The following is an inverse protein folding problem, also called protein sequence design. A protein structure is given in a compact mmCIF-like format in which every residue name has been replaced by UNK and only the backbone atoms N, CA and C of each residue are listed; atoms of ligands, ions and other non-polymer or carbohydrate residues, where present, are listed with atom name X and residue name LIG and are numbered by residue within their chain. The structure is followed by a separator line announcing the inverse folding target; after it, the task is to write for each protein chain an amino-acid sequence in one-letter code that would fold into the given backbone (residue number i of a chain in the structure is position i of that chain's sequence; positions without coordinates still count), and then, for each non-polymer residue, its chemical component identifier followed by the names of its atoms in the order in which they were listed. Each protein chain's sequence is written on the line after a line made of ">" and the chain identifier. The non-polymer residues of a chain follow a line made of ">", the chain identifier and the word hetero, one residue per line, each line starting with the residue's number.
data_IF_982128174340
#
_entry.id   IF_982128174340
#
_cell.length_a   1.000
_cell.length_b   1.000
_cell.length_c   1.000
_cell.angle_alpha   90.00
_cell.angle_beta   90.00
_cell.angle_gamma   90.00
#
_symmetry.space_group_name_H-M   'P 1'
#
loop_
_entity.id
_entity.type
_entity.pdbx_description
1 polymer ?
#
# COMPACT_ATOMS: atom_id res chain seq x y z
N UNK A 1 15.41 34.21 -27.82
CA UNK A 1 14.24 34.02 -27.60
C UNK A 1 13.97 32.63 -26.84
N UNK A 2 14.03 32.66 -25.57
CA UNK A 2 14.07 31.40 -24.94
C UNK A 2 12.42 31.05 -24.57
N UNK A 3 12.78 29.51 -25.22
CA UNK A 3 11.57 28.51 -25.44
C UNK A 3 10.62 28.07 -24.14
N UNK A 4 10.29 28.74 -23.85
CA UNK A 4 9.55 28.45 -22.65
C UNK A 4 8.99 26.79 -23.16
N UNK A 5 9.91 25.94 -22.58
CA UNK A 5 9.54 24.27 -22.92
C UNK A 5 7.92 24.01 -21.78
N UNK A 6 6.83 24.75 -22.43
CA UNK A 6 5.82 23.86 -21.54
C UNK A 6 6.01 22.36 -20.98
N UNK A 7 6.06 21.95 -19.48
CA UNK A 7 6.47 20.96 -18.87
C UNK A 7 5.42 20.22 -19.08
N UNK A 8 5.44 19.03 -19.62
CA UNK A 8 4.19 17.87 -19.53
C UNK A 8 3.73 18.29 -18.14
N UNK A 9 2.15 18.01 -18.30
CA UNK A 9 1.36 18.00 -17.26
C UNK A 9 1.61 17.34 -16.07
N UNK A 10 1.63 16.03 -16.80
CA UNK A 10 2.17 14.78 -15.70
C UNK A 10 3.16 15.43 -14.38
N UNK A 11 4.44 15.86 -14.88
CA UNK A 11 5.34 16.41 -14.44
C UNK A 11 5.28 17.06 -12.97
N UNK A 12 3.98 18.25 -13.57
CA UNK A 12 3.74 19.19 -13.16
C UNK A 12 3.02 18.87 -11.44
N UNK A 13 2.26 18.09 -12.03
CA UNK A 13 1.30 18.04 -11.13
C UNK A 13 2.25 17.36 -10.08
N UNK A 14 2.90 15.52 -10.38
CA UNK A 14 4.10 15.45 -9.72
C UNK A 14 4.85 16.04 -8.83
N UNK A 15 5.53 16.65 -9.40
CA UNK A 15 6.09 18.35 -8.35
C UNK A 15 5.36 18.65 -7.29
N UNK A 16 3.91 19.08 -7.59
CA UNK A 16 3.25 19.58 -6.53
C UNK A 16 2.99 18.46 -5.29
N UNK A 17 2.36 17.28 -5.86
CA UNK A 17 1.93 15.82 -4.92
C UNK A 17 3.74 15.77 -3.78
N UNK A 18 4.73 15.43 -4.67
CA UNK A 18 5.55 14.97 -3.83
C UNK A 18 5.99 16.55 -2.74
N UNK A 19 5.83 17.85 -3.32
CA UNK A 19 6.03 19.05 -2.29
C UNK A 19 4.74 18.59 -0.61
N UNK A 20 3.56 18.52 -1.39
CA UNK A 20 2.76 17.83 0.07
C UNK A 20 3.41 16.72 0.88
N UNK A 21 3.88 16.04 0.39
CA UNK A 21 4.61 14.95 0.66
C UNK A 21 5.62 15.35 1.55
N UNK A 22 6.26 15.97 1.48
CA UNK A 22 7.77 16.85 1.75
C UNK A 22 7.26 17.27 3.23
N UNK A 23 5.95 17.51 3.42
CA UNK A 23 5.12 18.27 4.49
C UNK A 23 5.60 17.43 5.72
N UNK A 24 5.43 16.49 5.41
CA UNK A 24 5.61 15.01 6.65
C UNK A 24 7.24 14.69 7.06
N UNK A 25 8.07 15.25 6.66
CA UNK A 25 9.43 15.48 6.88
C UNK A 25 9.26 16.15 8.12
N UNK A 26 10.37 15.78 9.24
CA UNK A 26 10.60 16.85 10.55
C UNK A 26 11.24 18.24 9.85
N UNK A 27 10.80 19.73 10.49
CA UNK A 27 10.29 21.23 10.33
C UNK A 27 12.14 21.37 9.61
N UNK A 28 12.51 20.12 10.50
CA UNK A 28 14.54 21.24 10.16
C UNK A 28 14.86 20.89 9.32
N UNK A 29 14.63 18.86 8.92
CA UNK A 29 15.35 18.10 7.32
C UNK A 29 14.61 19.23 6.65
N UNK A 30 13.38 19.61 6.51
CA UNK A 30 12.26 20.04 5.20
C UNK A 30 12.94 21.56 5.30
N UNK A 31 13.90 22.48 5.84
CA UNK A 31 13.71 23.54 5.87
C UNK A 31 15.59 23.51 4.65
N UNK A 32 16.47 22.53 5.26
CA UNK A 32 17.75 22.34 4.46
C UNK A 32 17.37 21.63 3.73
N UNK A 33 17.42 20.21 3.30
CA UNK A 33 16.66 19.29 2.10
C UNK A 33 15.78 19.81 0.90
N UNK A 34 14.46 20.49 1.78
CA UNK A 34 13.27 20.17 0.62
C UNK A 34 13.25 21.09 -0.12
N UNK A 35 13.71 22.10 -0.14
CA UNK A 35 14.05 22.37 -1.93
C UNK A 35 14.77 21.88 -2.86
N UNK A 36 15.72 21.28 -2.70
CA UNK A 36 16.76 20.11 -3.08
C UNK A 36 16.15 18.72 -3.85
N UNK A 37 15.82 18.53 -2.67
CA UNK A 37 14.56 17.14 -2.91
C UNK A 37 13.53 17.37 -4.27
N UNK A 38 12.66 18.37 -3.78
CA UNK A 38 12.14 18.75 -5.02
C UNK A 38 12.79 18.79 -6.32
N UNK A 39 13.06 19.60 -6.41
CA UNK A 39 14.18 19.80 -7.85
C UNK A 39 14.53 18.98 -8.20
N UNK A 40 14.86 17.73 -7.76
CA UNK A 40 16.01 16.47 -7.84
C UNK A 40 14.85 15.97 -8.50
N UNK A 41 13.48 15.18 -7.68
CA UNK A 41 12.36 14.60 -7.88
C UNK A 41 11.99 15.24 -9.39
N UNK A 42 11.86 16.67 -9.65
CA UNK A 42 11.02 17.49 -10.96
C UNK A 42 12.02 16.74 -11.98
N UNK A 43 13.57 16.87 -12.00
CA UNK A 43 14.30 16.45 -12.87
C UNK A 43 14.21 15.04 -13.35
N UNK A 44 14.23 14.07 -12.20
CA UNK A 44 13.85 12.83 -12.20
C UNK A 44 12.46 12.49 -13.18
N UNK A 45 11.87 13.24 -12.68
CA UNK A 45 10.51 13.10 -13.56
C UNK A 45 10.44 13.75 -14.92
N UNK A 46 10.90 14.53 -15.09
CA UNK A 46 11.21 15.28 -16.30
C UNK A 46 12.06 14.33 -17.49
N UNK A 47 12.64 13.51 -16.48
CA UNK A 47 13.68 12.28 -17.15
C UNK A 47 13.36 10.80 -17.72
N UNK A 48 12.76 10.50 -16.67
CA UNK A 48 11.85 9.55 -16.38
C UNK A 48 10.55 9.47 -17.69
N UNK A 49 9.77 10.48 -17.57
CA UNK A 49 8.76 10.30 -18.09
C UNK A 49 8.86 10.76 -20.17
N UNK A 50 10.32 11.38 -20.03
CA UNK A 50 10.91 11.34 -21.75
C UNK A 50 11.59 9.96 -21.94
N UNK A 51 11.86 9.40 -21.04
CA UNK A 51 12.26 8.11 -21.58
C UNK A 51 11.57 7.13 -21.53
N UNK A 52 10.62 7.06 -20.91
CA UNK A 52 9.58 5.54 -20.34
C UNK A 52 8.23 6.03 -20.32
N UNK A 53 8.12 7.28 -20.71
CA UNK A 53 6.58 7.60 -20.19
C UNK A 53 5.97 7.21 -19.32
N UNK A 54 4.39 7.41 -19.16
CA UNK A 54 3.86 6.92 -17.93
C UNK A 54 4.27 6.03 -17.00
N UNK A 55 4.83 4.83 -17.55
CA UNK A 55 5.44 3.49 -16.98
C UNK A 55 6.66 4.11 -16.25
N UNK A 56 7.78 4.79 -16.99
CA UNK A 56 9.01 5.07 -16.29
C UNK A 56 8.40 5.94 -15.10
N UNK A 57 7.55 7.03 -15.01
CA UNK A 57 6.98 7.59 -13.97
C UNK A 57 6.62 7.16 -12.65
N UNK A 58 5.84 5.63 -12.88
CA UNK A 58 5.06 5.30 -12.32
C UNK A 58 6.13 4.19 -11.07
N UNK A 59 7.38 3.46 -12.03
CA UNK A 59 8.30 3.47 -11.30
C UNK A 59 9.39 4.31 -10.57
N UNK A 60 9.58 5.66 -10.82
CA UNK A 60 9.83 6.74 -10.23
C UNK A 60 9.22 6.76 -8.49
N UNK A 61 7.83 6.92 -8.73
CA UNK A 61 6.77 7.65 -7.65
C UNK A 61 6.51 6.42 -6.99
N UNK A 62 7.25 4.96 -7.27
CA UNK A 62 6.85 3.67 -6.32
C UNK A 62 8.56 3.56 -6.03
N UNK A 63 9.29 3.95 -6.31
CA UNK A 63 10.56 4.30 -5.73
C UNK A 63 10.62 5.27 -4.53
N UNK A 64 10.31 6.36 -5.14
CA UNK A 64 9.96 7.89 -4.34
C UNK A 64 9.44 7.26 -2.87
N UNK A 65 8.05 6.85 -3.46
CA UNK A 65 6.83 6.69 -1.93
C UNK A 65 7.45 5.70 -1.07
N UNK A 66 8.82 4.40 -1.29
CA UNK A 66 8.61 3.60 -1.09
C UNK A 66 9.88 4.11 0.29
N UNK A 67 10.74 4.80 -0.87
CA UNK A 67 12.24 5.40 0.07
C UNK A 67 11.42 7.10 1.04
N UNK A 68 10.97 7.81 0.50
CA UNK A 68 9.96 8.49 1.36
C UNK A 68 9.39 8.04 2.57
N UNK A 69 8.81 6.83 3.07
CA UNK A 69 8.07 6.21 3.84
C UNK A 69 9.41 5.62 5.21
N UNK A 70 10.10 4.78 3.74
CA UNK A 70 11.12 3.97 5.04
C UNK A 70 12.27 5.65 5.51
N UNK A 71 12.52 6.86 5.15
CA UNK A 71 13.06 7.84 5.56
C UNK A 71 12.42 8.36 6.52
N UNK A 72 11.12 8.69 6.54
CA UNK A 72 10.21 9.69 7.14
C UNK A 72 10.18 8.85 8.68
N UNK A 73 9.90 7.20 7.93
CA UNK A 73 10.05 6.41 9.50
C UNK A 73 11.62 6.37 10.38
N UNK A 74 12.70 6.19 9.84
CA UNK A 74 13.98 6.06 10.30
C UNK A 74 13.66 7.67 10.88
N UNK A 75 13.87 8.63 10.54
CA UNK A 75 13.87 10.44 10.68
C UNK A 75 13.03 9.95 11.87
N UNK A 76 11.77 10.19 11.89
CA UNK A 76 10.98 9.84 13.01
C UNK A 76 10.83 9.05 14.61
N UNK A 77 11.14 8.10 13.84
CA UNK A 77 12.01 6.66 15.03
C UNK A 77 13.43 7.41 15.66
N UNK A 78 14.20 7.71 14.98
CA UNK A 78 15.21 8.28 15.55
C UNK A 78 14.96 9.75 16.16
N UNK A 79 14.26 10.18 15.98
CA UNK A 79 14.10 11.83 16.57
C UNK A 79 12.49 11.84 17.25
N UNK A 80 12.36 12.10 18.45
CA UNK A 80 11.15 11.46 19.28
C UNK A 80 10.45 12.80 19.24
N UNK A 81 10.51 13.31 18.05
CA UNK A 81 9.63 14.70 17.84
C UNK A 81 8.39 14.90 17.45
N UNK A 82 7.67 13.76 16.81
CA UNK A 82 6.10 13.52 16.76
C UNK A 82 5.35 12.56 16.28
N UNK A 83 6.13 10.85 16.40
CA UNK A 83 5.40 9.99 16.25
C UNK A 83 6.50 8.88 17.12
N UNK A 84 5.96 8.53 18.57
CA UNK A 84 6.86 7.64 18.71
C UNK A 84 6.50 5.76 17.81
N UNK A 85 7.78 5.43 17.75
CA UNK A 85 7.69 3.91 17.40
C UNK A 85 6.15 3.26 17.65
N UNK A 86 6.14 3.37 19.06
CA UNK A 86 4.72 2.85 19.48
C UNK A 86 3.35 2.93 18.77
N UNK A 87 3.09 5.08 18.61
CA UNK A 87 2.23 5.52 18.01
C UNK A 87 2.30 5.25 16.34
N UNK A 88 3.04 5.12 15.66
CA UNK A 88 3.33 4.68 14.28
C UNK A 88 3.07 2.66 13.94
N UNK A 89 3.31 2.07 15.37
CA UNK A 89 2.51 0.38 15.27
C UNK A 89 1.42 0.74 15.45
N UNK A 90 0.59 1.57 16.39
CA UNK A 90 -0.62 1.43 16.60
C UNK A 90 -1.86 1.74 15.59
N UNK A 91 -1.33 3.00 14.71
CA UNK A 91 -1.75 3.96 13.89
C UNK A 91 -2.03 2.85 12.34
N UNK A 92 -0.46 2.05 12.21
CA UNK A 92 -0.40 1.13 11.26
C UNK A 92 -1.16 -0.22 11.52
N UNK A 93 -1.41 -0.69 12.67
CA UNK A 93 -2.21 -1.58 12.93
C UNK A 93 -3.86 -1.08 12.94
N UNK A 94 -4.24 -0.41 13.30
CA UNK A 94 -5.35 0.84 13.09
C UNK A 94 -5.67 0.99 11.02
N UNK A 95 -4.59 1.71 10.17
CA UNK A 95 -4.49 1.22 9.38
C UNK A 95 -4.86 0.27 8.47
N UNK A 96 -4.06 -0.98 9.06
CA UNK A 96 -4.45 -2.78 8.28
C UNK A 96 -5.97 -2.90 8.84
N UNK A 97 -6.58 -2.43 9.92
CA UNK A 97 -7.93 -3.22 9.58
C UNK A 97 -8.84 -2.34 9.03
N UNK A 98 -8.65 -0.59 8.86
CA UNK A 98 -9.38 -0.15 8.06
C UNK A 98 -9.46 -0.29 6.69
N UNK A 99 -7.80 -0.76 6.21
CA UNK A 99 -7.84 -0.78 4.94
C UNK A 99 -7.97 -1.54 4.58
N UNK A 100 -8.13 -3.14 5.31
CA UNK A 100 -8.87 -4.40 4.95
C UNK A 100 -10.07 -4.32 4.91
N UNK A 101 -11.11 -3.05 5.85
CA UNK A 101 -12.34 -3.05 5.49
C UNK A 101 -12.82 -2.47 4.24
N UNK A 102 -11.71 -1.24 4.06
CA UNK A 102 -12.18 -0.50 2.66
C UNK A 102 -11.70 -1.21 1.44
N UNK A 103 -11.15 -2.20 1.45
CA UNK A 103 -10.47 -3.06 0.23
C UNK A 103 -12.11 -3.89 0.33
N UNK A 104 -12.32 -4.65 1.12
CA UNK A 104 -14.05 -5.79 1.12
C UNK A 104 -14.96 -4.76 0.83
N UNK A 105 -15.42 -2.97 1.27
CA UNK A 105 -16.10 -2.43 1.05
C UNK A 105 -16.23 -2.30 -0.83
N UNK A 106 -15.09 -1.80 -1.29
CA UNK A 106 -14.49 -1.62 -2.66
C UNK A 106 -14.95 -2.36 -3.69
N UNK A 107 -14.18 -3.29 -3.31
CA UNK A 107 -14.94 -4.67 -4.25
C UNK A 107 -16.45 -5.51 -3.84
N UNK A 108 -16.66 -4.97 -2.75
CA UNK A 108 -18.24 -5.07 -2.80
C UNK A 108 -19.20 -3.90 -3.30
N UNK A 109 -18.61 -3.11 -3.73
CA UNK A 109 -19.10 -2.25 -4.38
C UNK A 109 -19.57 -2.13 -6.07
N UNK A 110 -18.61 -3.32 -6.28
CA UNK A 110 -18.35 -3.63 -7.84
C UNK A 110 -19.69 -4.64 -7.85
N UNK A 111 -20.35 -5.04 -7.27
CA UNK A 111 -21.24 -5.75 -7.10
C UNK A 111 -23.11 -4.72 -7.63
N UNK A 112 -22.61 -3.58 -7.24
CA UNK A 112 -23.63 -2.34 -7.77
C UNK A 112 -23.75 -1.99 -9.15
N UNK A 113 -22.38 -2.52 -9.64
CA UNK A 113 -22.65 -1.64 -11.07
C UNK A 113 -23.36 -2.68 -12.32
N UNK A 114 -23.95 -1.96 -13.05
CA UNK A 114 -24.17 -2.16 -14.30
C UNK A 114 -23.94 -2.34 -15.27
N UNK A 115 -23.39 -2.07 -15.41
CA UNK A 115 -21.77 -1.95 -16.90
C UNK A 115 -20.63 -1.63 -16.20
N UNK A 116 -19.71 -2.37 -16.87
CA UNK A 116 -18.24 -2.29 -16.29
C UNK A 116 -17.47 -1.39 -17.19
N UNK A 117 -18.13 -0.72 -18.30
CA UNK A 117 -17.45 -0.44 -19.42
C UNK A 117 -18.64 1.55 -19.69
N UNK A 118 -18.96 1.91 -18.53
CA UNK A 118 -19.55 3.19 -18.75
C UNK A 118 -18.85 4.00 -18.25
N UNK A 119 -18.78 5.58 -18.58
CA UNK A 119 -18.15 6.64 -18.10
C UNK A 119 -18.15 7.10 -16.38
N UNK A 120 -17.24 7.14 -16.17
CA UNK A 120 -17.17 7.44 -14.54
C UNK A 120 -18.45 8.78 -14.13
N UNK A 121 -18.98 8.51 -13.58
CA UNK A 121 -20.77 8.94 -13.19
C UNK A 121 -21.71 7.96 -13.65
N UNK A 122 -23.14 8.61 -13.92
CA UNK A 122 -24.54 8.07 -14.25
C UNK A 122 -24.65 7.62 -12.89
N UNK A 123 -26.01 6.09 -13.75
CA UNK A 123 -26.70 6.06 -12.84
C UNK A 123 -25.92 5.14 -11.50
N UNK A 124 -24.89 4.71 -11.86
CA UNK A 124 -24.08 3.97 -10.83
C UNK A 124 -22.92 4.87 -10.46
N UNK A 125 -22.47 6.07 -10.41
CA UNK A 125 -21.72 6.68 -10.21
C UNK A 125 -20.98 6.56 -8.55
N UNK A 126 -21.82 6.41 -7.56
CA UNK A 126 -22.09 6.03 -5.98
C UNK A 126 -21.10 4.71 -6.24
N UNK A 127 -21.22 3.81 -6.68
CA UNK A 127 -20.05 2.58 -6.63
C UNK A 127 -18.83 3.15 -6.91
N UNK A 128 -19.17 3.69 -8.17
CA UNK A 128 -17.81 3.74 -9.21
C UNK A 128 -16.75 4.77 -8.07
N UNK A 129 -17.20 5.90 -7.49
CA UNK A 129 -16.72 6.65 -6.81
C UNK A 129 -16.58 5.94 -5.44
N UNK A 130 -16.70 5.35 -4.35
CA UNK A 130 -16.49 4.31 -3.63
C UNK A 130 -15.91 3.42 -3.75
N UNK A 131 -15.61 3.02 -5.12
CA UNK A 131 -14.25 2.00 -5.36
C UNK A 131 -12.83 3.29 -5.34
N UNK A 132 -13.32 3.89 -6.11
CA UNK A 132 -11.92 4.99 -6.88
C UNK A 132 -11.32 5.89 -5.45
N UNK A 133 -11.90 5.43 -4.17
CA UNK A 133 -11.48 6.06 -2.75
C UNK A 133 -11.22 4.57 -2.19
N UNK A 134 -11.70 3.51 -1.88
CA UNK A 134 -11.91 2.87 -1.03
C UNK A 134 -10.84 1.84 -1.54
N UNK A 135 -10.93 1.39 -2.83
CA UNK A 135 -9.52 0.38 -3.34
C UNK A 135 -8.04 0.99 -3.44
N UNK A 136 -7.99 1.76 -3.48
CA UNK A 136 -6.94 2.60 -3.43
C UNK A 136 -6.25 2.99 -1.90
N UNK A 137 -7.31 3.59 -1.17
CA UNK A 137 -6.98 3.95 0.80
C UNK A 137 -7.17 2.55 0.85
N UNK A 138 -7.48 1.87 0.28
CA UNK A 138 -7.28 0.31 1.40
C UNK A 138 -5.85 -0.26 1.28
N UNK A 139 -5.52 -0.66 -0.03
CA UNK A 139 -4.06 -0.78 -0.65
C UNK A 139 -2.99 0.07 0.18
N UNK A 140 -2.99 1.38 -0.05
CA UNK A 140 -2.45 1.86 0.86
C UNK A 140 -2.02 1.93 2.49
N UNK A 141 -3.31 1.58 3.01
CA UNK A 141 -3.28 1.27 4.05
C UNK A 141 -2.91 0.09 4.86
N UNK A 142 -3.27 -1.19 3.83
CA UNK A 142 -2.47 -2.33 4.08
C UNK A 142 -1.14 -2.55 4.03
N UNK A 143 -0.48 -1.34 3.02
CA UNK A 143 0.78 -1.38 2.65
C UNK A 143 1.75 -0.47 3.91
N UNK A 144 0.56 0.48 4.82
CA UNK A 144 1.28 0.85 5.87
C UNK A 144 1.28 -0.08 7.00
N UNK A 145 0.26 -0.94 7.12
CA UNK A 145 0.09 -2.17 7.75
C UNK A 145 1.34 -3.00 7.95
N UNK A 146 1.98 -3.46 6.93
CA UNK A 146 2.75 -4.26 5.86
C UNK A 146 4.33 -3.68 6.75
N UNK A 147 4.31 -2.35 6.24
CA UNK A 147 5.63 -1.75 6.83
C UNK A 147 5.44 -1.94 8.29
N UNK A 148 4.40 -1.56 9.28
CA UNK A 148 4.54 -1.94 10.68
C UNK A 148 4.44 -3.23 11.19
N UNK A 149 4.29 -3.76 10.53
CA UNK A 149 4.79 -5.40 10.56
C UNK A 149 6.13 -5.89 10.54
N UNK A 150 6.75 -4.93 9.58
CA UNK A 150 8.32 -5.49 9.46
C UNK A 150 9.21 -4.97 10.38
N UNK A 151 8.66 -3.92 10.48
CA UNK A 151 9.38 -3.15 11.83
C UNK A 151 9.15 -3.60 13.13
N UNK A 152 8.08 -4.33 13.48
CA UNK A 152 7.63 -5.09 14.75
C UNK A 152 8.68 -6.18 14.49
N UNK A 153 8.84 -7.35 13.44
CA UNK A 153 8.61 -8.72 13.63
C UNK A 153 9.28 -9.31 12.90
N UNK A 154 9.75 -8.42 11.88
CA UNK A 154 11.09 -8.25 10.25
C UNK A 154 12.30 -8.80 10.94
N UNK A 155 12.70 -8.57 11.41
CA UNK A 155 14.09 -8.80 12.48
C UNK A 155 14.33 -10.05 13.06
N UNK A 156 13.15 -10.15 13.96
CA UNK A 156 12.54 -11.53 14.50
C UNK A 156 12.72 -12.82 13.32
N UNK A 157 11.49 -12.45 12.36
CA UNK A 157 11.45 -13.43 11.47
C UNK A 157 12.67 -13.88 10.56
N UNK A 158 13.60 -13.56 11.26
CA UNK A 158 14.59 -13.62 9.83
C UNK A 158 14.85 -13.33 8.01
N UNK A 159 15.58 -13.28 7.53
CA UNK A 159 16.61 -12.49 6.19
C UNK A 159 15.01 -12.69 5.59
N UNK A 160 14.69 -13.52 5.24
CA UNK A 160 13.30 -14.12 4.38
C UNK A 160 12.14 -13.28 4.74
N UNK A 161 11.51 -13.58 6.12
CA UNK A 161 10.48 -12.64 6.12
C UNK A 161 10.67 -11.23 6.39
N UNK A 162 11.90 -10.91 6.36
CA UNK A 162 12.11 -9.22 6.65
C UNK A 162 11.98 -8.73 4.81
N UNK A 163 12.91 -9.78 3.94
CA UNK A 163 12.69 -9.11 2.74
C UNK A 163 11.48 -9.43 2.06
N UNK A 164 11.01 -10.61 2.25
CA UNK A 164 9.37 -10.71 1.82
C UNK A 164 8.68 -9.60 2.24
N UNK A 165 8.33 -8.54 3.58
CA UNK A 165 7.53 -7.87 4.17
C UNK A 165 7.96 -6.78 3.19
N UNK A 166 9.49 -6.12 3.29
CA UNK A 166 9.68 -5.30 1.87
C UNK A 166 9.44 -5.57 0.63
N UNK A 167 9.48 -6.38 0.02
CA UNK A 167 9.23 -6.81 -1.46
C UNK A 167 7.54 -6.38 -1.07
N UNK A 168 6.66 -6.89 -0.48
CA UNK A 168 5.27 -6.59 0.26
C UNK A 168 4.83 -5.43 -0.23
N UNK A 169 5.39 -4.42 0.65
CA UNK A 169 5.39 -3.09 0.94
C UNK A 169 5.52 -2.37 -0.68
N UNK A 170 6.74 -2.61 -1.51
CA UNK A 170 7.23 -2.17 -2.52
C UNK A 170 6.14 -2.09 -3.49
N UNK A 171 5.74 -3.31 -3.57
CA UNK A 171 4.53 -4.13 -4.62
C UNK A 171 3.08 -3.41 -4.39
N UNK A 172 2.91 -2.85 -3.00
CA UNK A 172 1.65 -2.17 -2.18
C UNK A 172 1.51 -0.67 -2.82
N UNK A 173 3.01 -0.37 -2.92
CA UNK A 173 2.91 1.19 -3.41
C UNK A 173 3.01 1.31 -5.31
N UNK A 174 3.05 0.47 -5.76
CA UNK A 174 3.13 0.03 -6.99
C UNK A 174 1.16 -0.20 -7.05
N UNK A 175 0.40 -0.79 -6.70
CA UNK A 175 -0.75 -1.42 -6.69
C UNK A 175 -1.21 -0.12 -6.07
N UNK A 176 -1.09 0.71 -5.19
CA UNK A 176 -1.96 1.97 -4.94
C UNK A 176 -1.61 2.45 -5.87
N UNK A 177 -0.42 3.27 -6.53
CA UNK A 177 -0.16 4.12 -7.54
C UNK A 177 -0.97 3.74 -8.56
N UNK A 178 -1.02 2.26 -9.02
CA UNK A 178 -1.90 1.69 -10.15
C UNK A 178 -3.29 1.73 -10.19
N UNK A 179 -3.74 1.77 -8.41
CA UNK A 179 -5.47 1.67 -8.67
C UNK A 179 -6.02 3.00 -8.95
N UNK A 180 -5.10 4.02 -9.08
CA UNK A 180 -5.60 5.69 -9.32
C UNK A 180 -6.20 5.56 -11.18
N UNK A 181 -5.43 5.81 -11.78
CA UNK A 181 -6.09 5.48 -13.03
C UNK A 181 -6.26 4.42 -13.77
N UNK A 182 -6.90 3.20 -13.13
CA UNK A 182 -7.70 2.01 -13.04
C UNK A 182 -9.20 2.42 -13.26
N UNK A 183 -9.46 3.17 -12.52
CA UNK A 183 -10.85 3.81 -12.24
C UNK A 183 -10.90 5.13 -13.09
N UNK A 184 -9.69 5.83 -13.18
CA UNK A 184 -10.28 6.48 -14.19
C UNK A 184 -9.64 6.96 -15.38
N UNK A 185 -9.03 5.62 -15.77
CA UNK A 185 -8.84 5.92 -17.34
C UNK A 185 -9.61 4.46 -17.89
N UNK A 186 -10.04 3.45 -16.87
CA UNK A 186 -10.54 2.06 -17.85
C UNK A 186 -9.79 1.40 -18.43
N UNK A 187 -8.51 1.98 -19.36
CA UNK A 187 -7.33 1.28 -20.16
C UNK A 187 -6.20 1.11 -19.83
N UNK A 188 -5.77 0.14 -20.96
CA UNK A 188 -4.11 -0.07 -20.60
C UNK A 188 -3.94 -1.31 -19.53
N UNK A 189 -3.00 -1.41 -18.80
CA UNK A 189 -2.68 -1.98 -17.97
C UNK A 189 -2.34 -1.99 -16.39
N UNK A 190 -3.40 -1.10 -16.30
CA UNK A 190 -3.57 -0.84 -14.91
C UNK A 190 -4.13 -1.71 -14.09
N UNK A 191 -5.25 -2.54 -14.48
CA UNK A 191 -6.14 -3.91 -13.76
C UNK A 191 -4.60 -4.88 -13.67
N UNK A 192 -3.75 -5.06 -14.50
CA UNK A 192 -2.69 -6.47 -14.39
C UNK A 192 -1.87 -5.57 -13.11
N UNK A 193 -1.85 -4.24 -13.35
CA UNK A 193 -0.48 -4.04 -12.47
C UNK A 193 -0.83 -3.54 -10.58
N UNK A 194 -2.38 -3.61 -10.97
CA UNK A 194 -2.58 -3.13 -9.61
C UNK A 194 -2.91 -4.66 -8.83
N UNK A 195 -3.57 -5.09 -9.78
CA UNK A 195 -4.00 -6.91 -9.31
C UNK A 195 -2.71 -7.71 -8.99
N UNK A 196 -1.79 -7.60 -9.69
CA UNK A 196 -0.41 -8.12 -9.63
C UNK A 196 0.31 -7.34 -8.80
N UNK A 197 0.33 -6.83 -7.98
CA UNK A 197 0.68 -6.21 -6.54
C UNK A 197 0.30 -6.07 -5.33
N UNK A 198 -1.47 -6.53 -5.75
CA UNK A 198 -1.76 -7.03 -4.43
C UNK A 198 -1.42 -8.43 -4.23
N UNK A 199 -1.44 -9.29 -5.41
CA UNK A 199 -0.78 -10.76 -5.59
C UNK A 199 0.10 -10.57 -4.70
N UNK A 200 1.43 -9.81 -4.93
CA UNK A 200 2.48 -9.91 -4.17
C UNK A 200 2.42 -9.74 -3.07
N UNK A 201 1.21 -8.38 -2.41
CA UNK A 201 1.49 -8.40 -0.91
C UNK A 201 0.92 -9.98 -0.56
N UNK A 202 -0.09 -10.70 -0.61
CA UNK A 202 -0.36 -11.91 0.01
C UNK A 202 0.61 -12.90 -0.18
N UNK A 203 1.56 -12.97 -1.41
CA UNK A 203 2.46 -13.94 -1.63
C UNK A 203 3.12 -13.60 -0.47
N UNK A 204 4.18 -12.10 -0.82
CA UNK A 204 4.67 -12.13 0.65
C UNK A 204 4.49 -11.95 2.40
N UNK A 205 3.13 -11.68 2.48
CA UNK A 205 2.59 -12.29 3.50
C UNK A 205 2.63 -13.98 3.91
N UNK A 206 2.14 -14.72 3.00
CA UNK A 206 2.46 -16.06 2.97
C UNK A 206 3.77 -16.89 3.14
N UNK A 207 4.88 -16.25 2.71
CA UNK A 207 6.10 -15.94 2.54
C UNK A 207 6.87 -15.60 3.78
N UNK A 208 6.14 -15.06 5.13
CA UNK A 208 6.86 -13.97 6.09
C UNK A 208 6.09 -15.09 7.37
N UNK A 209 5.20 -15.75 6.64
CA UNK A 209 4.07 -16.85 7.48
C UNK A 209 5.07 -17.86 7.45
N UNK A 210 5.54 -18.33 6.26
CA UNK A 210 6.49 -19.48 6.48
C UNK A 210 7.67 -19.24 7.43
N UNK A 211 8.13 -18.22 7.49
CA UNK A 211 9.30 -17.64 8.42
C UNK A 211 8.10 -17.75 9.80
N UNK A 212 7.33 -17.20 9.88
CA UNK A 212 6.44 -16.93 11.43
C UNK A 212 6.51 -18.10 12.11
N UNK A 213 6.36 -19.52 11.10
CA UNK A 213 5.79 -20.48 11.91
C UNK A 213 7.17 -21.26 12.35
N UNK A 214 8.39 -21.00 11.73
CA UNK A 214 9.90 -21.49 12.11
C UNK A 214 9.99 -20.24 13.11
N UNK A 215 10.42 -19.56 13.33
CA UNK A 215 10.87 -18.52 14.03
C UNK A 215 9.75 -18.03 15.38
N UNK A 216 8.65 -18.03 15.06
CA UNK A 216 7.64 -17.75 16.12
C UNK A 216 7.74 -16.20 16.62
N UNK A 217 7.86 -15.34 15.49
CA UNK A 217 8.01 -13.72 15.80
C UNK A 217 6.91 -13.23 16.37
N UNK A 218 5.40 -13.74 15.55
CA UNK A 218 4.30 -13.51 16.64
C UNK A 218 3.95 -13.87 17.89
N UNK A 219 3.54 -12.75 19.10
CA UNK A 219 3.05 -13.73 20.03
C UNK A 219 2.27 -14.90 20.14
N UNK A 220 1.16 -14.65 19.60
CA UNK A 220 0.29 -15.93 19.35
C UNK A 220 -0.29 -15.96 17.64
N UNK A 221 -1.17 -16.72 16.98
CA UNK A 221 -0.95 -17.23 15.77
C UNK A 221 -0.31 -17.44 15.07
N UNK A 222 1.18 -17.77 14.93
CA UNK A 222 2.15 -17.79 13.82
C UNK A 222 1.61 -18.45 12.51
N UNK A 223 0.47 -18.58 12.25
CA UNK A 223 0.73 -19.75 10.93
C UNK A 223 -0.62 -18.18 10.23
N UNK A 224 -1.03 -17.53 11.14
CA UNK A 224 -1.92 -16.54 10.49
C UNK A 224 -1.62 -15.67 9.01
N UNK A 225 -0.23 -14.83 9.11
CA UNK A 225 -0.24 -14.27 7.92
C UNK A 225 0.29 -15.79 6.81
N UNK A 226 0.83 -16.81 6.74
CA UNK A 226 0.57 -17.91 6.05
C UNK A 226 -1.56 -18.16 5.40
N UNK A 227 -1.60 -18.09 6.54
CA UNK A 227 -3.59 -18.33 6.40
C UNK A 227 -4.05 -17.11 5.31
N UNK A 228 -3.48 -16.21 5.45
CA UNK A 228 -3.88 -15.10 4.97
C UNK A 228 -3.58 -15.10 3.88
N UNK A 229 -2.33 -14.83 3.74
CA UNK A 229 -1.54 -14.82 2.37
C UNK A 229 -1.45 -15.94 1.18
N UNK A 230 -1.86 -17.29 1.47
CA UNK A 230 -2.04 -18.12 0.48
C UNK A 230 -3.53 -17.88 -0.02
N UNK A 231 -4.52 -17.37 0.70
CA UNK A 231 -6.29 -17.22 -0.25
C UNK A 231 -5.95 -17.07 -1.62
N UNK A 232 -5.48 -15.43 -1.54
CA UNK A 232 -5.51 -14.85 -3.06
C UNK A 232 -5.20 -15.62 -4.03
N UNK A 233 -3.59 -16.12 -3.83
CA UNK A 233 -2.65 -16.70 -4.95
C UNK A 233 -3.75 -17.95 -5.58
N UNK A 234 -4.56 -18.62 -4.76
CA UNK A 234 -5.31 -19.61 -4.21
C UNK A 234 -6.53 -19.35 -5.45
N UNK A 235 -6.82 -18.45 -4.94
CA UNK A 235 -8.48 -17.60 -6.35
C UNK A 235 -7.64 -17.38 -7.38
N UNK A 236 -6.91 -16.86 -7.75
CA UNK A 236 -6.40 -16.30 -8.98
C UNK A 236 -6.22 -18.00 -9.66
N UNK A 237 -5.79 -18.99 -8.86
CA UNK A 237 -5.33 -20.10 -9.77
C UNK A 237 -7.10 -20.92 -10.34
N UNK A 238 -7.83 -20.92 -9.37
CA UNK A 238 -8.89 -21.73 -9.44
C UNK A 238 -9.73 -20.67 -10.12
N UNK A 239 -10.23 -19.74 -10.14
CA UNK A 239 -10.81 -18.61 -10.72
C UNK A 239 -10.22 -18.60 -12.40
N UNK A 240 -9.43 -18.79 -12.93
CA UNK A 240 -8.57 -19.12 -13.90
C UNK A 240 -9.32 -20.64 -14.63
N UNK A 241 -9.81 -21.42 -13.83
CA UNK A 241 -10.22 -22.61 -14.02
C UNK A 241 -11.94 -23.30 -14.50
N UNK A 242 -12.60 -22.00 -13.56
CA UNK A 242 -13.85 -22.47 -13.93
C UNK A 242 -14.98 -21.11 -13.91
N UNK A 243 -15.52 -21.29 -14.88
CA UNK A 243 -15.98 -20.03 -15.44
C UNK A 243 -17.74 -19.29 -14.61
N UNK A 244 -17.99 -20.59 -13.75
CA UNK A 244 -18.74 -20.31 -12.69
C UNK A 244 -18.85 -20.16 -11.06
N UNK A 245 -17.50 -20.34 -10.77
CA UNK A 245 -17.05 -20.44 -9.38
C UNK A 245 -16.76 -18.93 -9.40
N UNK A 246 -16.62 -18.23 -9.90
CA UNK A 246 -15.36 -16.93 -9.76
C UNK A 246 -16.42 -15.85 -8.84
N UNK A 247 -17.71 -15.78 -9.18
CA UNK A 247 -19.11 -14.84 -8.72
C UNK A 247 -18.91 -15.83 -7.39
N UNK A 248 -18.48 -16.50 -6.38
CA UNK A 248 -19.07 -17.16 -5.23
C UNK A 248 -17.52 -16.96 -4.72
N UNK A 249 -16.40 -18.00 -5.27
CA UNK A 249 -15.33 -18.52 -4.92
C UNK A 249 -14.53 -16.59 -4.72
N UNK A 250 -14.67 -15.68 -5.43
CA UNK A 250 -13.93 -14.39 -5.32
C UNK A 250 -14.12 -13.37 -4.39
N UNK A 251 -16.12 -13.17 -3.69
CA UNK A 251 -16.24 -12.68 -2.71
C UNK A 251 -15.54 -13.06 -1.09
N UNK A 252 -16.12 -14.65 -1.16
CA UNK A 252 -15.39 -15.20 0.07
C UNK A 252 -13.94 -15.28 0.55
N UNK A 253 -13.23 -15.55 -0.91
CA UNK A 253 -11.77 -15.08 -0.36
C UNK A 253 -10.94 -14.12 -0.21
N UNK A 254 -11.58 -12.52 -0.56
CA UNK A 254 -11.70 -11.42 -0.26
C UNK A 254 -12.10 -11.05 1.06
N UNK A 255 -12.93 -11.72 1.56
CA UNK A 255 -13.47 -11.70 3.04
C UNK A 255 -12.73 -12.18 3.85
N UNK A 256 -11.91 -13.47 3.43
CA UNK A 256 -11.05 -14.46 4.29
C UNK A 256 -9.64 -13.72 4.21
N UNK A 257 -8.98 -13.22 3.01
CA UNK A 257 -8.11 -12.95 3.15
C UNK A 257 -8.54 -10.82 3.89
N UNK A 258 -9.00 -10.46 3.90
CA UNK A 258 -9.70 -8.96 4.60
C UNK A 258 -9.50 -9.41 6.20
N UNK A 259 -10.17 -10.07 6.66
CA UNK A 259 -10.46 -10.84 8.04
C UNK A 259 -8.90 -11.31 8.73
N UNK A 260 -8.45 -11.94 7.78
CA UNK A 260 -6.96 -11.93 7.74
C UNK A 260 -5.63 -11.22 8.17
N UNK A 261 -6.14 -10.16 7.82
CA UNK A 261 -5.22 -8.94 7.61
C UNK A 261 -5.83 -8.07 8.56
N UNK A 262 -7.07 -7.97 9.36
CA UNK A 262 -7.71 -7.13 9.98
C UNK A 262 -6.97 -7.52 11.61
N UNK A 263 -6.74 -9.23 11.78
CA UNK A 263 -6.67 -10.03 12.80
C UNK A 263 -4.92 -9.56 13.12
N UNK A 264 -4.29 -9.62 11.78
CA UNK A 264 -2.81 -9.28 11.53
C UNK A 264 -2.64 -7.34 12.58
N UNK A 265 -3.95 -6.67 11.81
CA UNK A 265 -3.69 -5.54 12.53
C UNK A 265 -3.80 -5.40 13.69
N UNK A 266 -4.96 -6.15 14.32
CA UNK A 266 -5.18 -6.33 15.59
C UNK A 266 -4.02 -6.75 16.93
N UNK A 267 -3.39 -7.73 15.83
CA UNK A 267 -1.86 -8.30 16.94
C UNK A 267 -0.85 -7.24 16.54
N UNK A 268 -0.85 -6.49 15.52
CA UNK A 268 0.23 -5.12 15.72
C UNK A 268 0.02 -3.97 16.40
N UNK A 269 -1.51 -3.86 16.80
CA UNK A 269 -1.70 -3.06 17.85
C UNK A 269 -1.54 -3.57 19.40
N UNK A 270 -2.37 -4.84 19.59
CA UNK A 270 -1.91 -5.13 20.97
C UNK A 270 -0.50 -5.49 22.07
N UNK A 271 0.33 -5.25 20.81
CA UNK A 271 1.61 -5.64 20.74
C UNK A 271 2.48 -4.55 21.61
N UNK A 272 2.05 -3.40 21.87
CA UNK A 272 2.25 -2.24 21.98
C UNK A 272 2.78 -2.37 23.94
N UNK A 273 3.94 -2.02 24.17
CA UNK A 273 3.83 -2.06 25.71
C UNK A 273 3.22 -0.96 26.38
N UNK A 274 2.79 -0.72 27.73
CA UNK A 274 1.80 -0.11 28.12
C UNK A 274 2.90 0.38 29.04
N UNK A 275 3.32 2.30 28.79
CA UNK A 275 4.25 2.78 29.68
C UNK A 275 3.80 2.79 30.82
N UNK A 276 4.08 2.27 31.98
CA UNK A 276 4.09 2.04 33.29
C UNK A 276 3.61 3.69 33.08
N UNK A 277 2.39 3.93 34.29
CA UNK A 277 1.70 5.28 34.63
C UNK A 277 2.74 5.79 35.84
N UNK A 278 3.05 7.23 35.52
CA UNK A 278 3.94 7.76 36.47
C UNK A 278 3.03 7.73 38.02
N UNK A 279 4.22 6.63 39.15
CA UNK A 279 3.29 6.68 40.01
C UNK A 279 3.57 8.38 41.01
N UNK A 280 2.65 8.82 40.67
CA UNK A 280 2.86 9.51 41.89
C UNK A 280 2.36 10.10 42.92
#
# INVERSE_FOLDING_TARGET
>A
MIGIHEEPRPVSISTHLYRILLAAYPSGFRQEYGPYMAQLFRDQCVHSYRRSGPSGMLWLWTLTLFDFFMTVLEEHLQRETFMSKEKFMRLSGWGMMLGALALVLGFAASGGESSYYDPLGGRDGFYEYAQLFLVPSGIFLITLGILGLRMRYGKHSGILGNLSLLLSAASGFVSFIAAIPLFILNDGPWWEITMGGLLNIFVGLAVFGLAALRRKPLPRWNALPLLTGIAFPILLTVGVQTDQSGEIVGPIVMLWSSVGVGILGYLLRGDVPREPFPVG
#
